data_IF_032729542282
#
_entry.id   IF_032729542282
#
_cell.length_a   1.000
_cell.length_b   1.000
_cell.length_c   1.000
_cell.angle_alpha   90.00
_cell.angle_beta   90.00
_cell.angle_gamma   90.00
#
_symmetry.space_group_name_H-M   'P 1'
#
loop_
_entity.id
_entity.type
_entity.pdbx_description
1 polymer ?
#
# COMPACT_ATOMS: atom_id res chain seq x y z
N UNK A 1 0.90 13.75 16.97
CA UNK A 1 0.19 13.22 15.83
C UNK A 1 0.73 13.35 14.40
N UNK A 2 1.74 12.24 13.75
CA UNK A 2 1.97 12.32 12.83
C UNK A 2 0.90 12.53 11.37
N UNK A 3 1.46 13.07 10.46
CA UNK A 3 0.23 13.34 9.58
C UNK A 3 0.99 12.73 7.99
N UNK A 4 0.19 11.77 7.88
CA UNK A 4 0.97 11.02 6.53
C UNK A 4 0.35 11.69 5.29
N UNK A 5 1.68 12.18 4.81
CA UNK A 5 1.46 13.25 3.38
C UNK A 5 0.94 12.19 2.42
N UNK A 6 0.59 13.06 1.41
CA UNK A 6 -0.06 11.85 0.26
C UNK A 6 0.90 11.61 -0.62
N UNK A 7 2.28 12.23 -0.31
CA UNK A 7 3.43 11.56 -1.31
C UNK A 7 3.68 10.12 -0.64
N UNK A 8 3.86 10.09 0.56
CA UNK A 8 4.02 8.68 2.07
C UNK A 8 2.61 8.05 1.27
N UNK A 9 1.29 8.13 0.77
CA UNK A 9 0.71 7.17 0.57
C UNK A 9 0.77 6.65 -0.94
N UNK A 10 1.60 7.90 -1.77
CA UNK A 10 1.95 7.41 -3.18
C UNK A 10 3.09 6.48 -3.06
N UNK A 11 4.13 6.29 -1.71
CA UNK A 11 5.70 5.85 -1.93
C UNK A 11 4.77 4.36 -0.89
N UNK A 12 4.03 4.23 -0.61
CA UNK A 12 3.66 3.28 -0.27
C UNK A 12 2.68 2.33 -1.28
N UNK A 13 1.94 2.84 -1.65
CA UNK A 13 1.14 2.34 -2.91
C UNK A 13 2.03 1.75 -4.21
N UNK A 14 3.35 2.35 -4.31
CA UNK A 14 4.48 2.37 -5.09
C UNK A 14 5.07 0.90 -4.82
N UNK A 15 5.64 1.01 -3.41
CA UNK A 15 6.42 -0.62 -2.80
C UNK A 15 5.01 -1.77 -2.71
N UNK A 16 3.93 -1.36 -2.42
CA UNK A 16 2.81 -2.26 -2.44
C UNK A 16 2.34 -2.96 -3.71
N UNK A 17 2.33 -2.44 -4.90
CA UNK A 17 2.68 -2.78 -5.97
C UNK A 17 3.62 -3.53 -6.90
N UNK A 18 4.58 -2.76 -6.24
CA UNK A 18 5.64 -4.29 -6.79
C UNK A 18 5.95 -4.96 -5.99
N UNK A 19 5.66 -5.06 -4.59
CA UNK A 19 5.66 -6.79 -4.03
C UNK A 19 4.15 -7.09 -4.08
N UNK A 20 3.40 -6.76 -5.45
CA UNK A 20 2.09 -7.63 -5.57
C UNK A 20 2.47 -8.19 -6.47
N UNK A 21 2.45 -9.66 -6.57
CA UNK A 21 2.86 -11.04 -7.73
C UNK A 21 1.39 -10.94 -8.20
N UNK A 22 1.36 -12.15 -9.16
CA UNK A 22 0.52 -12.37 -10.25
C UNK A 22 -1.20 -12.92 -9.18
N UNK A 23 -0.79 -13.14 -7.71
CA UNK A 23 -1.54 -13.79 -6.96
C UNK A 23 -3.02 -12.77 -7.05
N UNK A 24 -3.82 -13.04 -5.77
CA UNK A 24 -5.13 -12.59 -5.36
C UNK A 24 -4.86 -12.55 -4.21
N UNK A 25 -3.79 -12.37 -3.00
CA UNK A 25 -3.73 -12.54 -1.84
C UNK A 25 -1.95 -11.82 -1.90
N UNK A 26 -2.03 -11.04 -0.72
CA UNK A 26 -0.59 -10.86 -0.57
C UNK A 26 -0.85 -10.64 1.66
N UNK A 27 0.77 -10.82 1.76
CA UNK A 27 0.81 -10.77 3.51
C UNK A 27 2.29 -10.58 3.40
N UNK A 28 2.09 -9.00 3.84
CA UNK A 28 3.97 -8.90 4.18
C UNK A 28 3.84 -7.52 4.97
N UNK A 29 5.12 -6.89 4.77
CA UNK A 29 5.95 -5.16 5.37
C UNK A 29 6.11 -4.88 4.09
N UNK A 30 6.02 -3.58 4.09
CA UNK A 30 6.62 -2.26 3.23
C UNK A 30 6.93 -1.35 4.46
N UNK A 31 8.15 -0.93 3.97
CA UNK A 31 8.55 -0.06 4.84
C UNK A 31 9.38 1.76 3.79
N UNK A 32 9.03 2.56 4.54
CA UNK A 32 9.28 3.96 3.75
C UNK A 32 9.71 4.97 4.84
N UNK A 33 10.41 5.73 3.98
CA UNK A 33 11.41 7.27 5.11
C UNK A 33 10.93 8.12 4.66
N UNK A 34 10.75 9.19 5.57
CA UNK A 34 10.61 10.52 4.64
C UNK A 34 11.61 11.47 6.02
N UNK A 35 12.72 12.50 5.70
CA UNK A 35 13.02 12.60 6.44
C UNK A 35 14.06 11.22 7.86
N UNK A 36 13.97 11.47 8.51
CA UNK A 36 14.56 11.05 9.82
C UNK A 36 13.31 9.44 10.59
N UNK A 37 12.18 10.10 9.73
CA UNK A 37 10.80 9.67 10.25
C UNK A 37 10.60 7.74 9.30
N UNK A 38 10.70 7.26 10.01
CA UNK A 38 10.62 5.51 9.13
C UNK A 38 9.43 5.05 9.81
N UNK A 39 8.72 4.45 8.61
CA UNK A 39 7.17 4.86 8.73
C UNK A 39 7.35 2.83 7.85
N UNK A 40 5.93 1.79 8.64
CA UNK A 40 6.22 0.42 8.39
C UNK A 40 4.46 0.14 8.16
N UNK A 41 4.29 -0.19 7.28
CA UNK A 41 2.87 -1.19 6.68
C UNK A 41 2.99 -2.04 6.93
N UNK A 42 2.30 -3.02 7.72
CA UNK A 42 2.32 -4.86 7.91
C UNK A 42 1.08 -4.79 7.67
N UNK A 43 0.85 -5.39 6.17
CA UNK A 43 -0.62 -5.78 5.57
C UNK A 43 -1.07 -7.02 5.35
N UNK A 44 -2.08 -7.78 5.53
CA UNK A 44 -2.91 -8.21 4.82
C UNK A 44 -3.86 -8.79 3.23
N UNK A 45 -4.10 -8.56 2.20
CA UNK A 45 -4.61 -7.76 1.39
C UNK A 45 -5.30 -8.74 0.31
N UNK A 46 -6.57 -8.61 0.15
CA UNK A 46 -7.20 -9.59 -0.99
C UNK A 46 -7.09 -8.94 -2.37
N UNK A 47 -6.48 -9.32 -3.34
CA UNK A 47 -5.99 -8.59 -4.41
C UNK A 47 -7.55 -9.06 -5.87
N UNK A 48 -8.34 -8.42 -6.03
CA UNK A 48 -8.91 -8.55 -7.47
C UNK A 48 -8.21 -7.78 -8.64
N UNK A 49 -8.59 -8.80 -9.30
CA UNK A 49 -8.23 -8.48 -10.51
C UNK A 49 -8.83 -8.83 -11.60
N UNK A 50 -9.00 -7.99 -12.98
CA UNK A 50 -9.71 -8.35 -13.90
C UNK A 50 -8.47 -8.68 -15.67
N UNK A 51 -9.05 -9.29 -16.47
CA UNK A 51 -8.32 -9.47 -17.28
C UNK A 51 -8.94 -8.85 -18.93
N UNK A 52 -8.20 -7.58 -18.49
CA UNK A 52 -8.56 -6.85 -20.09
C UNK A 52 -8.38 -7.38 -21.27
N UNK A 53 -8.93 -8.32 -22.32
CA UNK A 53 -8.46 -8.71 -23.38
C UNK A 53 -8.82 -8.24 -24.37
N UNK A 54 -7.44 -7.56 -25.13
CA UNK A 54 -7.09 -6.60 -26.21
C UNK A 54 -6.78 -7.73 -27.35
N UNK A 55 -7.06 -7.28 -28.98
CA UNK A 55 -6.63 -7.73 -30.14
C UNK A 55 -5.29 -7.68 -30.43
N UNK A 56 -4.20 -6.95 -28.97
CA UNK A 56 -3.19 -6.97 -28.90
C UNK A 56 -2.41 -7.91 -27.68
N UNK A 57 -3.69 -8.34 -27.08
CA UNK A 57 -3.04 -8.75 -25.82
C UNK A 57 -3.96 -8.72 -24.51
N UNK A 58 -3.64 -9.85 -23.97
CA UNK A 58 -4.21 -9.87 -22.55
C UNK A 58 -3.20 -9.12 -20.96
N UNK A 59 -4.47 -8.13 -20.59
CA UNK A 59 -3.52 -7.14 -19.28
C UNK A 59 -4.12 -7.13 -18.35
N UNK A 60 -3.42 -7.74 -17.31
CA UNK A 60 -4.29 -7.92 -15.83
C UNK A 60 -4.03 -7.29 -15.23
N UNK A 61 -5.35 -6.01 -14.90
CA UNK A 61 -5.23 -4.71 -13.90
C UNK A 61 -5.86 -5.22 -12.76
N UNK A 62 -5.30 -4.57 -11.86
CA UNK A 62 -5.66 -4.53 -10.51
C UNK A 62 -6.74 -3.52 -10.30
N UNK A 63 -8.59 -4.37 -9.82
CA UNK A 63 -9.47 -3.58 -9.86
C UNK A 63 -10.01 -3.09 -8.74
N UNK A 64 -9.31 -4.05 -7.52
CA UNK A 64 -10.14 -3.77 -6.10
C UNK A 64 -8.79 -4.35 -5.34
N UNK A 65 -8.74 -3.75 -3.83
CA UNK A 65 -7.81 -3.68 -2.88
C UNK A 65 -8.46 -3.91 -1.23
N UNK A 66 -9.25 -4.98 -0.96
CA UNK A 66 -9.60 -5.29 0.34
C UNK A 66 -8.64 -5.51 1.42
N UNK A 67 -8.49 -4.82 2.63
CA UNK A 67 -7.44 -4.73 4.08
C UNK A 67 -8.49 -6.02 4.50
N UNK A 68 -7.36 -7.22 4.64
CA UNK A 68 -8.28 -8.08 5.87
C UNK A 68 -7.56 -7.64 6.99
N UNK A 69 -6.83 -7.59 7.57
CA UNK A 69 -5.80 -7.21 8.46
C UNK A 69 -4.45 -5.91 8.17
N UNK A 70 -3.80 -4.90 8.85
CA UNK A 70 -3.47 -4.06 8.83
C UNK A 70 -2.78 -3.16 10.21
N UNK A 71 -1.57 -3.13 10.11
CA UNK A 71 -1.22 -2.04 10.98
C UNK A 71 0.08 -1.36 10.22
N UNK A 72 0.08 -0.08 11.20
CA UNK A 72 0.73 1.08 10.13
C UNK A 72 1.57 1.91 11.13
N UNK A 73 3.04 1.70 11.90
CA UNK A 73 3.85 2.29 12.44
C UNK A 73 4.69 3.23 12.03
N UNK A 74 5.00 4.40 12.82
CA UNK A 74 5.46 5.76 12.90
C UNK A 74 6.66 5.73 13.70
N UNK A 75 7.99 5.55 13.08
CA UNK A 75 8.75 5.93 13.89
C UNK A 75 9.81 7.13 13.91
N UNK A 76 9.61 7.80 14.69
CA UNK A 76 10.62 8.91 14.57
C UNK A 76 11.94 9.25 15.90
N UNK A 77 12.52 10.36 15.53
CA UNK A 77 13.65 10.22 16.70
C UNK A 77 13.37 10.04 17.96
N UNK A 78 12.31 10.89 18.53
CA UNK A 78 11.39 10.64 19.58
C UNK A 78 11.35 9.42 20.09
N UNK A 79 11.15 8.35 19.35
CA UNK A 79 10.61 6.50 19.48
C UNK A 79 9.26 6.66 18.49
N UNK A 80 8.04 5.68 18.60
CA UNK A 80 7.10 5.35 17.96
C UNK A 80 6.16 6.47 18.21
N UNK A 81 5.41 6.72 17.15
CA UNK A 81 4.35 7.87 17.75
C UNK A 81 2.74 7.28 16.61
N UNK A 82 1.66 8.11 17.18
CA UNK A 82 0.29 7.60 16.84
C UNK A 82 0.74 9.04 15.59
N UNK A 83 -0.48 7.81 14.42
CA UNK A 83 0.12 8.80 12.99
C UNK A 83 -1.92 8.81 12.18
N UNK A 84 -2.33 9.64 11.59
CA UNK A 84 -3.73 9.81 11.03
C UNK A 84 -4.01 8.38 9.59
N UNK A 85 -2.85 7.56 9.73
CA UNK A 85 -2.94 6.85 8.73
C UNK A 85 -4.57 5.60 8.16
N UNK A 86 -4.53 5.72 6.89
CA UNK A 86 -5.92 5.15 6.59
C UNK A 86 -5.99 4.55 5.31
N UNK A 87 -6.43 3.47 5.50
CA UNK A 87 -6.10 2.92 4.59
C UNK A 87 -7.58 2.71 3.53
N UNK A 88 -8.36 3.84 3.43
CA UNK A 88 -9.31 4.17 2.36
C UNK A 88 -8.61 5.19 1.79
N UNK A 89 -7.42 5.90 2.00
CA UNK A 89 -6.90 6.94 1.32
C UNK A 89 -5.17 6.35 0.40
N UNK A 90 -5.06 5.17 1.05
CA UNK A 90 -4.00 4.36 0.41
C UNK A 90 -4.75 3.64 -0.90
N UNK A 91 -6.39 3.87 -0.93
CA UNK A 91 -6.75 2.27 -1.65
C UNK A 91 -6.93 3.40 -3.62
N UNK A 92 -7.22 4.59 -3.44
CA UNK A 92 -6.80 4.63 -4.74
C UNK A 92 -5.75 4.76 -5.03
N UNK A 93 -4.96 5.04 -4.77
CA UNK A 93 -3.48 5.03 -4.47
C UNK A 93 -2.66 3.60 -5.53
N UNK A 94 -3.34 2.57 -4.74
CA UNK A 94 -2.91 1.25 -5.13
C UNK A 94 -3.97 0.82 -6.52
N UNK A 95 -4.59 1.68 -7.43
CA UNK A 95 -5.33 1.40 -8.25
C UNK A 95 -5.52 1.82 -9.62
N UNK A 96 -4.09 2.40 -9.83
CA UNK A 96 -3.77 3.67 -11.23
C UNK A 96 -3.37 2.60 -11.84
#
# INVERSE_FOLDING_TARGET
MFQVSSELYDEIAIRLREAFGGGGFYSGSVECAVGETLCRLTASLVLYRSDDRWPEGCRRRLTDVVPVWWEFHTVTADGEVLNDFSFAELRPCLLV
#
